data_IF_240584064128
#
_entry.id   IF_240584064128
#
_cell.length_a   1.000
_cell.length_b   1.000
_cell.length_c   1.000
_cell.angle_alpha   90.00
_cell.angle_beta   90.00
_cell.angle_gamma   90.00
#
_symmetry.space_group_name_H-M   'P 1'
#
loop_
_entity.id
_entity.type
_entity.pdbx_description
1 polymer ?
#
# COMPACT_ATOMS: atom_id res chain seq x y z
N UNK A 1 0.95 1.58 -11.32
CA UNK A 1 -0.08 2.49 -9.80
C UNK A 1 0.56 2.92 -8.82
N UNK A 2 -0.07 4.19 -8.65
CA UNK A 2 0.65 5.75 -8.22
C UNK A 2 0.74 5.41 -6.80
N UNK A 3 -0.02 4.55 -5.79
CA UNK A 3 0.56 3.79 -4.49
C UNK A 3 2.08 2.99 -4.60
N UNK A 4 2.01 2.15 -5.69
CA UNK A 4 2.95 1.47 -5.52
C UNK A 4 4.24 2.37 -6.38
N UNK A 5 4.38 3.28 -6.87
CA UNK A 5 5.11 4.26 -6.92
C UNK A 5 5.83 4.72 -5.86
N UNK A 6 4.72 5.42 -5.37
CA UNK A 6 5.12 6.08 -3.43
C UNK A 6 5.73 5.47 -2.57
N UNK A 7 5.22 4.07 -2.91
CA UNK A 7 5.69 2.85 -2.02
C UNK A 7 6.84 2.38 -2.03
N UNK A 8 7.69 1.97 -3.79
CA UNK A 8 8.84 1.84 -3.65
C UNK A 8 10.02 3.36 -3.52
N UNK A 9 9.15 4.29 -3.53
CA UNK A 9 9.79 5.40 -3.16
C UNK A 9 10.27 5.56 -1.77
N UNK A 10 9.17 5.27 -0.92
CA UNK A 10 9.28 5.01 0.65
C UNK A 10 10.47 4.07 1.23
N UNK A 11 10.31 2.77 0.12
CA UNK A 11 11.06 1.74 0.75
C UNK A 11 10.12 0.61 1.12
N UNK A 12 9.91 -0.59 -0.08
CA UNK A 12 9.16 -1.55 0.36
C UNK A 12 9.22 -1.98 2.01
N UNK A 13 10.80 -2.46 2.56
CA UNK A 13 10.74 -3.19 3.46
C UNK A 13 10.23 -2.26 4.44
N UNK A 14 9.90 -0.88 4.71
CA UNK A 14 9.74 0.00 5.70
C UNK A 14 7.96 -0.29 5.43
N UNK A 15 7.22 -0.11 4.36
CA UNK A 15 6.18 -0.18 3.83
C UNK A 15 5.08 -1.61 4.70
N UNK A 16 6.08 -2.48 4.29
CA UNK A 16 6.14 -4.01 4.87
C UNK A 16 5.68 -4.13 6.47
N UNK A 17 6.79 -3.65 6.80
CA UNK A 17 6.89 -3.62 8.58
C UNK A 17 5.79 -3.05 9.01
N UNK A 18 5.90 -1.55 8.05
CA UNK A 18 4.61 -0.60 9.03
C UNK A 18 3.05 -0.93 8.85
N UNK A 19 3.07 -1.59 7.42
CA UNK A 19 1.43 -2.37 7.06
C UNK A 19 1.24 -3.32 8.11
N UNK A 20 1.91 -4.14 8.16
CA UNK A 20 1.90 -5.79 8.82
C UNK A 20 2.01 -6.79 7.35
N UNK A 21 2.45 -6.72 6.59
CA UNK A 21 2.09 -7.24 5.29
C UNK A 21 2.82 -7.77 4.72
N UNK A 22 3.44 -8.73 4.01
CA UNK A 22 4.74 -9.29 3.39
C UNK A 22 5.31 -8.52 2.25
N UNK A 23 6.38 -8.68 1.83
CA UNK A 23 6.73 -7.96 0.88
C UNK A 23 5.87 -8.73 -0.54
N UNK A 24 5.64 -9.69 -0.47
CA UNK A 24 5.28 -10.32 -1.73
C UNK A 24 3.49 -10.06 -1.72
N UNK A 25 3.16 -9.85 -0.31
CA UNK A 25 1.77 -9.39 -0.70
C UNK A 25 1.09 -7.75 -1.27
N UNK A 26 2.33 -6.99 -0.76
CA UNK A 26 2.25 -5.64 -1.10
C UNK A 26 2.78 -5.98 -2.63
N UNK A 27 3.25 -6.05 -2.97
CA UNK A 27 3.92 -6.51 -4.68
C UNK A 27 2.72 -6.86 -5.67
N UNK A 28 1.81 -8.22 -5.15
CA UNK A 28 0.31 -8.47 -5.33
C UNK A 28 -0.43 -7.25 -5.58
N UNK A 29 -0.60 -6.82 -4.44
CA UNK A 29 -1.85 -5.71 -3.88
C UNK A 29 -1.46 -4.42 -4.35
N UNK A 30 -0.15 -3.86 -5.14
CA UNK A 30 0.44 -2.70 -6.01
C UNK A 30 0.51 -3.17 -7.00
N UNK A 31 0.49 -4.02 -7.55
CA UNK A 31 0.68 -4.42 -9.44
C UNK A 31 -0.16 -3.43 -9.91
N UNK A 32 -0.32 -3.47 -11.00
CA UNK A 32 -0.95 -3.07 -12.08
C UNK A 32 -2.81 -3.73 -12.45
N UNK A 33 -2.07 -5.44 -12.42
CA UNK A 33 -3.53 -6.15 -12.13
C UNK A 33 -3.35 -6.97 -10.62
N UNK A 34 -3.30 -6.17 -9.08
CA UNK A 34 -3.67 -6.33 -7.97
C UNK A 34 -5.05 -6.15 -7.59
N UNK A 35 -5.70 -6.95 -7.11
CA UNK A 35 -7.33 -6.48 -6.62
C UNK A 35 -6.63 -6.58 -4.68
N UNK A 36 -6.30 -4.98 -4.54
CA UNK A 36 -6.05 -5.70 -3.30
C UNK A 36 -7.55 -4.83 -2.41
N UNK A 37 -7.78 -6.00 -1.35
CA UNK A 37 -8.89 -5.47 -0.84
C UNK A 37 -8.29 -4.22 0.35
N UNK A 38 -9.67 -4.02 0.28
CA UNK A 38 -9.78 -2.27 1.10
C UNK A 38 -9.12 -2.66 2.14
N UNK A 39 -8.80 -3.67 3.30
CA UNK A 39 -8.25 -3.44 4.33
C UNK A 39 -6.58 -3.30 3.80
N UNK A 40 -6.54 -3.78 3.00
CA UNK A 40 -5.10 -3.84 2.61
C UNK A 40 -4.35 -2.42 1.89
N UNK A 41 -5.54 -1.66 1.37
CA UNK A 41 -5.50 -0.30 0.66
C UNK A 41 -4.87 0.13 2.54
N UNK A 42 -6.14 0.45 3.17
CA UNK A 42 -6.18 1.04 3.76
C UNK A 42 -5.00 1.11 4.72
N UNK A 43 -4.08 -0.37 4.89
CA UNK A 43 -3.29 -0.68 5.92
C UNK A 43 -1.81 0.08 5.44
N UNK A 44 -1.82 -0.52 3.53
CA UNK A 44 -0.71 0.89 3.00
C UNK A 44 -0.72 1.65 3.19
N UNK A 45 -1.99 2.47 2.72
CA UNK A 45 -2.21 4.47 3.01
C UNK A 45 -1.21 4.22 4.42
N UNK A 46 -1.87 3.90 5.67
CA UNK A 46 -1.75 4.12 6.81
C UNK A 46 0.19 4.05 6.88
N UNK A 47 0.27 3.28 6.29
CA UNK A 47 1.91 2.62 6.58
C UNK A 47 2.88 3.78 5.82
N UNK A 48 1.81 4.33 4.56
CA UNK A 48 2.75 5.87 3.89
C UNK A 48 3.08 7.02 4.62
N UNK A 49 1.88 7.12 5.61
CA UNK A 49 1.08 8.03 6.66
C UNK A 49 0.29 9.04 5.59
N UNK A 50 -0.32 8.55 4.82
CA UNK A 50 -1.51 9.27 3.86
C UNK A 50 -2.60 9.51 4.88
N UNK A 51 -3.60 10.24 4.24
CA UNK A 51 -5.21 9.92 4.13
C UNK A 51 -5.74 10.43 3.36
N UNK A 52 -6.50 9.24 3.61
CA UNK A 52 -7.89 8.88 2.73
C UNK A 52 -9.11 9.74 3.06
N UNK A 53 -9.91 10.16 1.97
CA UNK A 53 -10.92 11.42 2.59
C UNK A 53 -11.86 10.82 1.52
N UNK A 54 -13.09 10.46 2.26
CA UNK A 54 -14.11 10.35 0.91
C UNK A 54 -15.22 11.57 0.71
N UNK A 55 -15.11 12.07 -0.32
CA UNK A 55 -16.47 13.06 -0.31
C UNK A 55 -17.87 13.00 -1.44
N UNK A 56 -18.74 13.02 -0.62
CA UNK A 56 -20.26 12.66 -1.60
C UNK A 56 -19.99 13.50 -3.14
#
# INVERSE_FOLDING_TARGET
MALGDIARAKGMSVVAKDSGLTREALYKALSEKGDPKLWTLFSVVKALGLKVSMTA
#
